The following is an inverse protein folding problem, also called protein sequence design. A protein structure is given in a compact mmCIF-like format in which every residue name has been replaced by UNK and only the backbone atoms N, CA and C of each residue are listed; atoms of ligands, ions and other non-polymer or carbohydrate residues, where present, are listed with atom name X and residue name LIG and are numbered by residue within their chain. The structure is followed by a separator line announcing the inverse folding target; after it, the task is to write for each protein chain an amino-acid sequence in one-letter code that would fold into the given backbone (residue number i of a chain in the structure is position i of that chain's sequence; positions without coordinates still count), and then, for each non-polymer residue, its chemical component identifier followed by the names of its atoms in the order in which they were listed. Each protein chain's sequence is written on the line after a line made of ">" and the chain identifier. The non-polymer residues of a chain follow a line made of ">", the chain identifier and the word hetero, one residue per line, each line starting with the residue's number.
data_IF_269162265342
#
_entry.id   IF_269162265342
#
_cell.length_a   1.000
_cell.length_b   1.000
_cell.length_c   1.000
_cell.angle_alpha   90.00
_cell.angle_beta   90.00
_cell.angle_gamma   90.00
#
_symmetry.space_group_name_H-M   'P 1'
#
loop_
_entity.id
_entity.type
_entity.pdbx_description
1 polymer ?
#
# COMPACT_ATOMS: atom_id res chain seq x y z
N UNK A 1 -0.67 -11.65 -13.59
CA UNK A 1 -1.40 -10.86 -12.07
C UNK A 1 -2.43 -10.71 -12.27
N UNK A 2 -3.21 -11.29 -11.47
CA UNK A 2 -4.89 -11.16 -11.38
C UNK A 2 -4.95 -9.99 -10.00
N UNK A 3 -5.56 -8.52 -10.73
CA UNK A 3 -5.73 -7.51 -9.44
C UNK A 3 -6.90 -7.83 -8.88
N UNK A 4 -7.03 -8.35 -7.71
CA UNK A 4 -7.91 -8.52 -6.65
C UNK A 4 -8.64 -7.34 -5.88
N UNK A 5 -8.04 -6.44 -5.66
CA UNK A 5 -8.81 -5.19 -5.20
C UNK A 5 -8.49 -3.56 -5.92
N UNK A 6 -9.13 -2.49 -5.97
CA UNK A 6 -8.42 -1.07 -5.99
C UNK A 6 -9.09 -0.08 -5.02
N UNK A 7 -7.78 0.35 -4.05
CA UNK A 7 -7.66 1.50 -3.31
C UNK A 7 -7.44 2.79 -3.92
N UNK A 8 -8.23 3.53 -3.17
CA UNK A 8 -7.30 4.48 -3.25
C UNK A 8 -6.24 4.96 -2.78
N UNK A 9 -5.36 6.25 -3.30
CA UNK A 9 -3.73 5.92 -2.51
C UNK A 9 -4.05 7.43 -1.89
N UNK A 10 -3.91 7.33 -0.40
CA UNK A 10 -4.02 8.30 0.90
C UNK A 10 -3.35 9.28 0.52
N UNK A 11 -2.48 9.50 -0.33
CA UNK A 11 -1.39 10.88 -0.40
C UNK A 11 -2.52 11.76 -1.50
N UNK A 12 -2.31 10.85 -2.95
CA UNK A 12 -2.75 11.64 -4.01
C UNK A 12 -3.98 11.24 -4.57
N UNK A 13 -5.08 10.38 -4.01
CA UNK A 13 -6.03 10.02 -4.41
C UNK A 13 -6.12 9.21 -5.82
N UNK A 14 -5.04 8.60 -6.00
CA UNK A 14 -4.90 7.80 -7.21
C UNK A 14 -5.37 6.62 -7.13
N UNK A 15 -6.13 6.28 -8.14
CA UNK A 15 -6.54 4.68 -7.96
C UNK A 15 -5.20 3.45 -8.01
N UNK A 16 -4.55 2.75 -7.12
CA UNK A 16 -3.64 2.40 -7.22
C UNK A 16 -4.50 0.50 -7.13
N UNK A 17 -4.57 -0.22 -7.63
CA UNK A 17 -4.86 -1.82 -8.12
C UNK A 17 -3.82 -2.34 -7.10
N UNK A 18 -4.53 -3.33 -6.22
CA UNK A 18 -3.84 -4.67 -5.34
C UNK A 18 -3.41 -6.11 -6.23
N UNK A 19 -2.75 -6.82 -6.33
CA UNK A 19 -2.29 -7.40 -6.68
C UNK A 19 -2.90 -8.86 -6.02
N UNK A 20 -3.33 -10.22 -6.06
CA UNK A 20 -3.51 -11.39 -5.58
C UNK A 20 -2.29 -11.70 -4.83
N UNK A 21 -1.37 -11.69 -5.29
CA UNK A 21 0.07 -11.83 -4.10
C UNK A 21 0.54 -10.88 -3.29
N UNK A 22 -0.12 -9.89 -3.08
CA UNK A 22 0.01 -9.30 -1.90
C UNK A 22 -0.66 -9.55 -1.16
N UNK A 23 0.23 -9.12 0.15
CA UNK A 23 -0.19 -9.51 1.84
C UNK A 23 -0.63 -8.10 2.34
N UNK A 24 -1.84 -8.56 3.63
CA UNK A 24 -1.59 -7.30 4.65
C UNK A 24 0.08 -7.33 5.03
N UNK A 25 0.18 -5.76 5.39
CA UNK A 25 1.80 -5.10 5.49
C UNK A 25 2.52 -5.45 4.45
N UNK A 26 1.90 -5.71 3.70
CA UNK A 26 3.10 -5.41 2.75
C UNK A 26 3.62 -4.04 2.40
N UNK A 27 4.43 -3.72 1.86
CA UNK A 27 4.82 -2.46 1.47
C UNK A 27 4.44 -2.20 -0.24
N UNK A 28 4.27 -1.10 -0.69
CA UNK A 28 4.20 -1.02 -1.96
C UNK A 28 4.44 0.42 -2.73
N UNK A 29 4.67 1.28 -3.89
CA UNK A 29 4.50 2.09 -4.04
C UNK A 29 3.56 2.32 -5.15
N UNK A 30 3.10 3.89 -4.73
CA UNK A 30 1.96 4.23 -5.34
C UNK A 30 2.72 5.15 -7.15
N UNK A 31 2.14 4.39 -8.25
CA UNK A 31 2.87 4.37 -9.52
C UNK A 31 2.62 5.87 -9.62
N UNK A 32 1.58 6.73 -8.95
CA UNK A 32 1.32 8.15 -9.53
C UNK A 32 2.09 9.27 -8.63
N UNK A 33 2.19 8.80 -7.38
CA UNK A 33 2.97 10.05 -6.85
C UNK A 33 4.47 9.48 -6.06
N UNK A 34 4.64 8.15 -6.34
CA UNK A 34 5.61 7.86 -6.06
C UNK A 34 5.64 7.33 -4.19
N UNK A 35 4.60 7.98 -3.37
CA UNK A 35 4.72 7.18 -2.17
C UNK A 35 4.88 5.98 -1.57
N UNK A 36 5.35 5.54 -0.42
CA UNK A 36 5.32 4.63 0.09
C UNK A 36 3.89 3.78 0.92
N UNK A 37 3.16 2.79 0.63
CA UNK A 37 2.29 2.56 0.71
C UNK A 37 1.92 1.09 1.74
N UNK A 38 1.30 1.14 2.52
CA UNK A 38 1.02 -0.26 3.56
C UNK A 38 -0.33 -0.50 2.87
N UNK A 39 -0.78 -2.31 2.87
CA UNK A 39 -0.96 -2.93 2.61
C UNK A 39 -1.94 -3.16 3.68
N UNK A 40 -3.34 -2.40 4.12
CA UNK A 40 -3.84 -2.27 5.90
C UNK A 40 -4.68 -3.75 5.06
N UNK A 41 -5.63 -3.56 4.32
CA UNK A 41 -6.66 -5.02 4.16
C UNK A 41 -6.56 -5.02 2.65
N UNK A 42 -7.22 -6.23 2.08
CA UNK A 42 -7.21 -7.18 0.51
C UNK A 42 -8.90 -7.12 0.67
N UNK A 43 -9.68 -7.34 1.22
CA UNK A 43 -11.08 -7.69 1.33
C UNK A 43 -11.84 -6.45 2.38
N UNK A 44 -12.50 -5.75 2.77
CA UNK A 44 -12.08 -4.60 0.95
C UNK A 44 -11.08 -4.16 1.32
N UNK A 45 -10.40 -3.59 -0.34
CA UNK A 45 -8.76 -3.15 -0.60
C UNK A 45 -8.77 -2.15 0.00
N UNK A 46 -7.86 -1.82 1.20
CA UNK A 46 -6.88 -0.50 2.21
C UNK A 46 -6.09 -0.10 1.67
N UNK A 47 -5.23 0.86 1.73
CA UNK A 47 -4.06 1.47 1.85
C UNK A 47 -4.03 2.30 3.05
N UNK A 48 -2.53 2.83 3.73
CA UNK A 48 -2.37 3.16 4.32
C UNK A 48 -0.91 4.05 3.92
N UNK A 49 -0.65 5.31 4.31
CA UNK A 49 1.05 5.77 3.88
C UNK A 49 1.49 4.66 5.26
N UNK A 50 2.44 4.27 4.77
CA UNK A 50 3.82 3.52 4.87
C UNK A 50 4.63 4.65 6.37
N UNK A 51 4.86 3.89 7.39
CA UNK A 51 5.21 4.37 8.50
C UNK A 51 6.56 4.78 7.81
N UNK A 52 6.94 6.51 8.33
CA UNK A 52 8.53 6.87 8.09
C UNK A 52 9.39 5.68 8.90
N UNK A 53 10.44 4.90 8.25
CA UNK A 53 11.00 3.66 9.59
C UNK A 53 12.02 5.40 10.17
N UNK A 54 11.09 5.34 11.63
CA UNK A 54 12.14 5.44 12.59
C UNK A 54 13.29 4.95 12.55
N UNK A 55 14.66 5.60 11.92
CA UNK A 55 15.46 4.88 12.74
C UNK A 55 16.21 4.37 13.97
N UNK A 56 15.78 2.84 14.38
CA UNK A 56 15.07 2.62 15.53
C UNK A 56 14.35 1.44 15.37
N UNK A 57 14.37 0.51 14.09
CA UNK A 57 14.24 -1.24 13.98
C UNK A 57 15.68 -1.56 14.55
N UNK A 58 15.69 -1.57 15.77
CA UNK A 58 16.32 -2.77 16.81
C UNK A 58 17.59 -1.68 17.50
N UNK A 59 16.95 -1.86 18.93
CA UNK A 59 17.06 -1.65 19.90
C UNK A 59 17.24 -2.95 20.79
#
# INVERSE_FOLDING_TARGET
>A
MIAVGTAACPVCDSPVSLAADLTESEIIRCPDCGSELEVRSMEPAELVEAPVEEEDWGQ
#
